data_IF_933312897981
#
_entry.id   IF_933312897981
#
_cell.length_a   1.000
_cell.length_b   1.000
_cell.length_c   1.000
_cell.angle_alpha   90.00
_cell.angle_beta   90.00
_cell.angle_gamma   90.00
#
_symmetry.space_group_name_H-M   'P 1'
#
loop_
_entity.id
_entity.type
_entity.pdbx_description
1 polymer ?
#
# COMPACT_ATOMS: atom_id res chain seq x y z
N UNK A 1 -3.76 -21.24 28.07
CA UNK A 1 -3.09 -19.49 28.33
C UNK A 1 -3.92 -19.22 29.53
N UNK A 2 -3.11 -17.85 30.30
CA UNK A 2 -4.01 -17.33 31.39
C UNK A 2 -5.40 -17.14 30.91
N UNK A 3 -5.45 -16.33 29.62
CA UNK A 3 -6.58 -15.37 29.13
C UNK A 3 -7.35 -16.61 28.70
N UNK A 4 -7.68 -18.29 28.41
CA UNK A 4 -8.48 -18.88 28.51
C UNK A 4 -9.69 -18.74 29.35
N UNK A 5 -8.94 -19.17 30.59
CA UNK A 5 -9.89 -19.04 32.03
C UNK A 5 -10.68 -18.18 32.18
N UNK A 6 -10.26 -16.90 31.76
CA UNK A 6 -10.72 -15.22 31.68
C UNK A 6 -11.83 -15.81 30.99
N UNK A 7 -11.62 -16.14 29.91
CA UNK A 7 -12.90 -16.49 29.03
C UNK A 7 -14.07 -17.48 29.11
N UNK A 8 -13.39 -18.39 29.79
CA UNK A 8 -14.17 -19.39 30.32
C UNK A 8 -15.00 -19.16 31.29
N UNK A 9 -14.60 -18.49 32.65
CA UNK A 9 -15.52 -18.26 33.45
C UNK A 9 -16.14 -16.63 33.01
N UNK A 10 -16.01 -16.00 32.22
CA UNK A 10 -16.96 -14.26 32.00
C UNK A 10 -18.01 -15.13 30.97
N UNK A 11 -17.78 -16.48 30.09
CA UNK A 11 -19.35 -16.71 29.24
C UNK A 11 -19.81 -17.88 29.15
N UNK A 12 -19.05 -18.36 30.64
CA UNK A 12 -20.14 -19.61 31.31
C UNK A 12 -20.64 -20.77 29.76
N UNK A 13 -19.34 -21.05 29.37
CA UNK A 13 -19.42 -21.95 28.01
C UNK A 13 -17.99 -22.47 27.81
N UNK A 14 -17.67 -24.14 28.08
CA UNK A 14 -16.97 -24.83 27.46
C UNK A 14 -15.82 -24.58 26.49
N UNK A 15 -16.43 -24.19 25.06
CA UNK A 15 -16.49 -24.81 23.75
C UNK A 15 -16.94 -23.49 22.84
N UNK A 16 -16.46 -22.95 21.86
CA UNK A 16 -16.86 -22.10 21.16
C UNK A 16 -17.11 -22.39 19.62
N UNK A 17 -18.22 -22.31 19.01
CA UNK A 17 -18.51 -22.96 17.94
C UNK A 17 -17.18 -22.93 17.00
N UNK A 18 -17.24 -22.12 16.60
CA UNK A 18 -15.92 -21.03 15.30
C UNK A 18 -14.66 -20.25 15.66
N UNK A 19 -14.46 -19.58 17.12
CA UNK A 19 -13.75 -19.14 17.22
C UNK A 19 -12.35 -20.71 17.84
N UNK A 20 -10.97 -20.39 17.44
CA UNK A 20 -10.13 -21.24 17.69
C UNK A 20 -10.33 -22.48 17.10
N UNK A 21 -10.87 -22.76 15.79
CA UNK A 21 -11.54 -23.74 15.03
C UNK A 21 -10.88 -23.29 13.65
N UNK A 22 -10.89 -24.61 13.08
CA UNK A 22 -10.14 -24.39 11.55
C UNK A 22 -11.06 -24.22 11.24
N UNK A 23 -11.04 -23.22 10.14
CA UNK A 23 -12.29 -22.77 9.35
C UNK A 23 -12.13 -22.23 7.74
N UNK A 24 -12.71 -22.67 6.78
CA UNK A 24 -12.69 -22.06 5.13
C UNK A 24 -12.75 -20.41 5.30
N UNK A 25 -11.67 -19.77 4.88
CA UNK A 25 -11.80 -18.46 4.86
C UNK A 25 -12.86 -17.95 3.82
N UNK A 26 -13.58 -16.80 4.47
CA UNK A 26 -14.51 -16.64 3.30
C UNK A 26 -14.01 -15.94 2.21
N UNK A 27 -13.09 -15.35 1.98
CA UNK A 27 -12.52 -14.77 0.44
C UNK A 27 -11.22 -16.07 0.16
N UNK A 28 -11.33 -17.35 0.81
CA UNK A 28 -10.57 -18.14 -0.08
C UNK A 28 -10.93 -19.11 -1.33
N UNK A 29 -12.00 -18.82 -1.55
CA UNK A 29 -12.69 -19.27 -3.03
C UNK A 29 -12.34 -18.40 -4.29
N UNK A 30 -12.43 -17.09 -3.94
CA UNK A 30 -12.44 -16.10 -4.94
C UNK A 30 -10.99 -15.79 -5.33
N UNK A 31 -9.99 -16.09 -4.02
CA UNK A 31 -8.34 -15.79 -4.32
C UNK A 31 -8.17 -17.03 -4.93
N UNK A 32 -8.31 -18.62 -5.19
CA UNK A 32 -7.81 -19.57 -5.45
C UNK A 32 -8.61 -19.70 -6.74
N UNK A 33 -9.68 -18.96 -7.10
CA UNK A 33 -10.19 -19.31 -8.54
C UNK A 33 -9.91 -17.60 -9.58
N UNK A 34 -8.86 -17.05 -9.18
CA UNK A 34 -8.44 -15.76 -9.48
C UNK A 34 -9.51 -14.83 -9.62
N UNK A 35 -10.95 -14.92 -8.97
CA UNK A 35 -11.93 -13.80 -8.82
C UNK A 35 -11.84 -12.67 -8.36
N UNK A 36 -10.64 -12.97 -7.07
CA UNK A 36 -10.51 -11.48 -6.18
C UNK A 36 -10.21 -10.89 -6.80
N UNK A 37 -10.25 -9.34 -6.97
CA UNK A 37 -9.58 -8.23 -7.98
C UNK A 37 -8.49 -7.53 -6.70
N UNK A 38 -7.41 -7.41 -6.89
CA UNK A 38 -6.64 -6.36 -6.25
C UNK A 38 -6.13 -5.37 -7.10
N UNK A 39 -5.16 -4.21 -6.94
CA UNK A 39 -5.47 -2.79 -7.25
C UNK A 39 -4.96 -2.58 -8.34
N UNK A 40 -4.41 -3.63 -9.51
CA UNK A 40 -3.93 -3.72 -10.54
C UNK A 40 -4.78 -4.21 -11.24
N UNK A 41 -5.64 -5.02 -11.09
CA UNK A 41 -6.74 -5.80 -12.00
C UNK A 41 -7.78 -4.36 -12.14
N UNK A 42 -7.67 -3.15 -11.19
CA UNK A 42 -8.60 -2.25 -11.65
C UNK A 42 -7.92 -0.70 -12.52
N UNK A 43 -7.84 -1.42 -13.70
CA UNK A 43 -7.49 -0.38 -14.84
C UNK A 43 -8.61 0.12 -15.44
N UNK A 44 -9.18 1.42 -15.36
CA UNK A 44 -10.50 2.25 -16.09
C UNK A 44 -9.97 2.70 -16.88
N UNK A 45 -10.94 2.49 -18.29
CA UNK A 45 -10.65 3.12 -19.72
C UNK A 45 -9.93 5.07 -19.25
N UNK A 46 -8.67 5.26 -20.03
CA UNK A 46 -7.92 5.87 -19.74
C UNK A 46 -7.11 6.72 -18.68
N UNK A 47 -7.06 5.83 -18.03
CA UNK A 47 -5.98 5.41 -17.07
C UNK A 47 -4.42 5.78 -17.67
N UNK A 48 -3.66 6.86 -17.17
CA UNK A 48 -2.14 7.35 -17.62
C UNK A 48 -1.41 6.17 -16.52
N UNK A 49 -0.24 5.44 -17.02
CA UNK A 49 1.14 5.25 -16.18
C UNK A 49 1.58 5.72 -16.14
N UNK A 50 1.89 5.53 -14.72
CA UNK A 50 3.48 6.27 -14.21
C UNK A 50 4.10 5.57 -14.11
N UNK A 51 5.52 6.03 -14.06
CA UNK A 51 6.80 5.47 -13.21
C UNK A 51 7.41 6.59 -12.43
N UNK A 52 7.94 5.77 -11.43
CA UNK A 52 8.67 6.43 -10.82
C UNK A 52 10.37 6.37 -10.74
N UNK A 53 10.94 7.66 -10.75
CA UNK A 53 12.28 7.32 -11.19
C UNK A 53 12.33 7.85 -9.42
N UNK A 54 13.25 7.09 -9.24
CA UNK A 54 14.61 6.85 -7.91
C UNK A 54 16.01 7.02 -7.89
N UNK A 55 16.50 7.54 -6.97
CA UNK A 55 17.80 8.23 -6.69
C UNK A 55 18.50 7.00 -7.17
N UNK A 56 19.27 7.03 -7.79
CA UNK A 56 20.90 6.05 -7.94
C UNK A 56 22.04 6.24 -7.31
N UNK A 57 22.03 7.15 -5.95
CA UNK A 57 22.93 7.24 -5.17
C UNK A 57 21.94 7.27 -3.75
N UNK A 58 23.50 6.97 -2.94
CA UNK A 58 22.86 6.92 -1.55
C UNK A 58 22.84 7.97 -1.23
N UNK A 59 22.25 8.56 0.53
CA UNK A 59 22.14 9.99 0.89
C UNK A 59 22.97 11.09 0.18
N UNK A 60 22.36 11.72 -0.49
CA UNK A 60 22.80 12.98 -1.69
C UNK A 60 21.87 13.87 -1.50
N UNK A 61 22.35 15.06 -1.43
CA UNK A 61 21.75 16.42 -2.28
C UNK A 61 21.25 16.50 -3.63
N UNK A 62 20.39 17.04 -3.66
CA UNK A 62 19.46 17.12 -4.86
C UNK A 62 19.64 18.15 -5.18
N UNK A 63 20.56 18.69 -6.14
CA UNK A 63 21.04 20.35 -6.81
C UNK A 63 20.15 20.60 -7.95
N UNK A 64 19.74 19.40 -8.41
CA UNK A 64 18.53 19.79 -9.69
C UNK A 64 17.67 18.87 -10.28
N UNK A 65 16.74 18.98 -10.95
CA UNK A 65 15.95 18.19 -11.79
C UNK A 65 15.98 18.07 -13.26
N UNK A 66 16.36 17.75 -13.97
CA UNK A 66 15.79 18.15 -15.83
C UNK A 66 15.00 17.27 -16.21
N UNK A 67 13.38 17.56 -16.08
CA UNK A 67 12.53 16.60 -16.72
C UNK A 67 12.42 16.92 -18.37
N UNK A 68 13.51 17.62 -18.86
CA UNK A 68 13.10 17.66 -20.20
C UNK A 68 13.23 16.40 -21.30
N UNK A 69 14.19 15.75 -21.19
CA UNK A 69 14.31 13.81 -21.79
C UNK A 69 12.98 13.21 -21.40
N UNK A 70 11.66 12.97 -20.16
CA UNK A 70 11.14 12.60 -20.19
C UNK A 70 9.64 13.44 -20.47
N UNK A 71 9.88 14.16 -21.00
CA UNK A 71 9.16 15.21 -21.96
C UNK A 71 8.93 14.91 -23.13
N UNK A 72 9.97 15.16 -24.16
CA UNK A 72 10.41 14.67 -25.55
C UNK A 72 10.27 13.17 -25.58
N UNK A 73 9.54 12.11 -24.66
CA UNK A 73 9.32 10.66 -25.21
C UNK A 73 7.69 10.90 -25.70
N UNK A 74 7.39 10.16 -26.60
CA UNK A 74 6.03 10.09 -27.72
C UNK A 74 5.31 9.74 -27.04
N UNK A 75 5.43 8.98 -25.84
CA UNK A 75 4.14 8.38 -24.76
C UNK A 75 4.47 9.03 -23.41
N UNK A 76 4.66 10.08 -23.45
CA UNK A 76 4.98 10.62 -22.21
C UNK A 76 3.81 12.30 -22.06
N UNK A 77 3.14 11.94 -20.92
CA UNK A 77 1.81 13.09 -21.05
C UNK A 77 2.36 14.20 -20.03
N UNK A 78 2.96 13.91 -18.98
CA UNK A 78 4.02 14.82 -18.39
C UNK A 78 5.12 14.43 -17.46
N UNK A 79 5.59 15.15 -16.99
CA UNK A 79 6.69 14.69 -15.75
C UNK A 79 6.58 15.49 -15.00
N UNK A 80 6.73 15.23 -13.63
CA UNK A 80 5.72 15.56 -12.28
C UNK A 80 7.31 15.44 -11.33
N UNK A 81 7.49 16.85 -10.29
CA UNK A 81 8.58 17.02 -9.29
C UNK A 81 8.41 17.06 -8.47
N UNK A 82 9.04 17.71 -7.28
CA UNK A 82 8.54 18.10 -6.09
C UNK A 82 7.52 19.82 -5.88
N UNK A 83 8.26 20.27 -6.60
CA UNK A 83 7.48 21.72 -7.20
C UNK A 83 6.36 21.82 -7.17
N UNK A 84 5.81 20.37 -8.16
CA UNK A 84 4.34 20.38 -8.70
C UNK A 84 3.45 20.13 -7.24
N UNK A 85 3.85 19.83 -5.94
CA UNK A 85 2.58 19.28 -5.04
C UNK A 85 2.32 20.67 -4.59
N UNK A 86 0.89 20.66 -4.55
CA UNK A 86 0.19 21.88 -4.23
C UNK A 86 0.58 22.57 -2.83
N UNK A 87 0.81 21.64 -1.72
CA UNK A 87 1.05 21.79 -0.57
C UNK A 87 1.48 21.07 0.36
N UNK A 88 1.92 20.81 1.51
CA UNK A 88 3.33 20.30 2.03
C UNK A 88 3.98 19.22 1.54
N UNK A 89 5.13 19.21 1.26
CA UNK A 89 5.44 18.17 0.50
C UNK A 89 6.19 16.83 1.89
N UNK A 90 5.66 16.66 2.88
CA UNK A 90 5.92 15.69 3.86
C UNK A 90 4.92 14.60 4.29
N UNK A 91 5.10 14.12 4.84
CA UNK A 91 4.16 12.94 5.35
C UNK A 91 4.71 11.97 6.42
N UNK A 92 4.13 12.16 7.87
CA UNK A 92 4.50 11.48 9.14
C UNK A 92 4.76 12.16 9.93
N UNK A 93 4.65 12.42 11.25
CA UNK A 93 4.96 12.86 12.34
C UNK A 93 6.72 13.73 12.43
N UNK A 94 6.71 15.14 12.44
CA UNK A 94 7.58 15.69 12.57
C UNK A 94 9.16 15.38 12.86
N UNK A 95 9.13 14.28 13.56
CA UNK A 95 10.08 14.19 14.26
C UNK A 95 11.58 13.67 13.66
N UNK A 96 12.43 14.11 13.77
CA UNK A 96 13.60 13.88 13.06
C UNK A 96 14.11 12.54 13.02
N UNK A 97 14.19 11.20 12.37
CA UNK A 97 14.49 10.11 12.56
C UNK A 97 14.13 8.92 13.00
N UNK A 98 12.55 9.32 12.47
CA UNK A 98 11.63 7.72 12.26
C UNK A 98 11.85 7.39 11.27
N UNK A 99 11.55 6.03 10.74
CA UNK A 99 11.06 5.51 9.64
C UNK A 99 10.09 5.45 9.52
#
# INVERSE_FOLDING_TARGET
MRYDRILEELLNRDDFLVVGRSVVRTDALDKVLGRAKFTADYVPRDTAVVKVARSPHPPALIEGINIEPALELPVAQTALIAADVPGANHIGDDLPGHP
#
